data_IF_174502763157
#
_entry.id   IF_174502763157
#
_cell.length_a   1.000
_cell.length_b   1.000
_cell.length_c   1.000
_cell.angle_alpha   90.00
_cell.angle_beta   90.00
_cell.angle_gamma   90.00
#
_symmetry.space_group_name_H-M   'P 1'
#
loop_
_entity.id
_entity.type
_entity.pdbx_description
1 polymer ?
#
# COMPACT_ATOMS: atom_id res chain seq x y z
N UNK A 1 16.47 26.43 11.35
CA UNK A 1 15.79 26.42 10.32
C UNK A 1 14.94 27.31 9.58
N UNK A 2 14.70 28.80 9.17
CA UNK A 2 13.50 29.27 8.75
C UNK A 2 14.37 29.95 7.47
N UNK A 3 13.56 29.51 6.14
CA UNK A 3 13.40 30.30 4.59
C UNK A 3 12.50 29.03 4.49
N UNK A 4 11.45 29.79 3.54
CA UNK A 4 10.73 29.30 2.69
C UNK A 4 9.36 29.12 2.90
N UNK A 5 8.77 30.33 3.56
CA UNK A 5 7.55 30.44 3.60
C UNK A 5 6.78 31.28 3.64
N UNK A 6 7.71 32.47 3.55
CA UNK A 6 6.99 34.00 3.10
C UNK A 6 6.79 33.98 1.10
N UNK A 7 7.01 33.41 0.43
CA UNK A 7 6.32 33.62 -1.01
C UNK A 7 4.83 33.02 -1.05
N UNK A 8 4.75 32.21 -0.41
CA UNK A 8 3.29 31.23 -0.21
C UNK A 8 2.13 31.73 0.15
N UNK A 9 2.63 32.70 1.35
CA UNK A 9 1.44 33.36 2.16
C UNK A 9 1.29 34.81 1.32
N UNK A 10 1.48 35.39 0.33
CA UNK A 10 0.97 36.72 -0.05
C UNK A 10 -0.34 36.26 -1.28
N UNK A 11 0.55 35.41 -1.51
CA UNK A 11 -0.08 34.77 -2.77
C UNK A 11 -1.56 33.57 -2.21
N UNK A 12 -1.43 33.12 -1.06
CA UNK A 12 -2.58 32.77 -0.18
C UNK A 12 -3.62 33.80 -0.12
N UNK A 13 -3.11 34.70 0.83
CA UNK A 13 -3.82 35.97 0.87
C UNK A 13 -4.59 36.67 -0.41
N UNK A 14 -3.50 36.77 -1.26
CA UNK A 14 -4.76 37.49 -2.58
C UNK A 14 -5.60 36.43 -3.37
N UNK A 15 -5.20 35.22 -3.43
CA UNK A 15 -6.50 34.20 -3.70
C UNK A 15 -7.25 33.96 -2.39
N UNK A 16 -7.23 34.13 -1.47
CA UNK A 16 -8.30 33.95 -0.16
C UNK A 16 -9.32 35.43 -0.21
N UNK A 17 -8.54 36.74 -0.20
CA UNK A 17 -9.48 37.82 -0.98
C UNK A 17 -10.20 37.52 -2.24
N UNK A 18 -9.76 37.19 -3.11
CA UNK A 18 -10.49 36.65 -4.60
C UNK A 18 -11.64 35.63 -4.07
N UNK A 19 -11.49 34.60 -3.45
CA UNK A 19 -12.47 33.63 -3.14
C UNK A 19 -13.43 34.23 -2.39
N UNK A 20 -13.08 35.31 -1.16
CA UNK A 20 -14.42 36.25 -0.32
C UNK A 20 -15.02 36.87 -1.14
N UNK A 21 -14.63 37.66 -2.46
CA UNK A 21 -15.07 38.51 -3.15
C UNK A 21 -16.08 37.92 -4.44
N UNK A 22 -15.74 36.48 -4.43
CA UNK A 22 -16.61 35.28 -5.07
C UNK A 22 -16.02 35.16 -6.26
N UNK A 23 -15.02 35.15 -6.71
CA UNK A 23 -13.60 34.58 -7.63
C UNK A 23 -14.15 33.05 -7.85
N UNK A 24 -14.68 32.16 -8.06
CA UNK A 24 -14.62 30.99 -8.21
C UNK A 24 -13.12 30.10 -8.42
N UNK A 25 -12.25 30.74 -9.01
CA UNK A 25 -11.16 30.22 -9.51
C UNK A 25 -10.53 30.41 -8.60
N UNK A 26 -10.53 31.19 -7.67
CA UNK A 26 -9.26 31.59 -6.38
C UNK A 26 -10.11 30.73 -5.05
N UNK A 27 -11.46 30.46 -4.90
CA UNK A 27 -11.83 30.09 -3.81
C UNK A 27 -11.61 28.41 -4.51
N UNK A 28 -11.19 27.75 -5.27
CA UNK A 28 -11.47 26.28 -6.05
C UNK A 28 -9.70 26.44 -5.52
N UNK A 29 -8.79 27.29 -5.68
CA UNK A 29 -7.04 26.89 -5.65
C UNK A 29 -6.83 27.03 -4.05
N UNK A 30 -7.49 28.10 -3.07
CA UNK A 30 -7.23 28.03 -1.54
C UNK A 30 -8.01 26.51 -1.04
N UNK A 31 -8.96 25.99 -1.21
CA UNK A 31 -9.27 25.00 -1.38
C UNK A 31 -8.39 23.72 -1.26
N UNK A 32 -8.14 23.84 -2.72
CA UNK A 32 -7.59 22.54 -3.04
C UNK A 32 -5.87 22.81 -2.42
N UNK A 33 -5.30 23.85 -2.61
CA UNK A 33 -4.05 23.97 -1.23
C UNK A 33 -4.25 23.77 -0.32
N UNK A 34 -5.49 23.72 0.56
CA UNK A 34 -5.54 23.76 2.14
C UNK A 34 -5.58 22.39 1.78
N UNK A 35 -6.57 21.28 0.96
CA UNK A 35 -6.61 19.72 1.16
C UNK A 35 -5.34 19.56 0.63
N UNK A 36 -4.30 20.00 0.21
CA UNK A 36 -3.06 19.18 -0.25
C UNK A 36 -2.33 19.15 0.94
N UNK A 37 -2.15 20.33 1.88
CA UNK A 37 -1.10 20.80 2.93
C UNK A 37 -1.86 19.85 4.07
N UNK A 38 -3.11 19.46 4.11
CA UNK A 38 -4.21 18.95 5.38
C UNK A 38 -3.57 17.18 5.18
N UNK A 39 -3.84 16.82 3.77
CA UNK A 39 -3.74 15.56 3.24
C UNK A 39 -2.21 14.92 3.71
N UNK A 40 -1.43 15.86 3.56
CA UNK A 40 0.05 15.51 3.72
C UNK A 40 0.47 15.58 5.17
N UNK A 41 -0.25 16.39 6.19
CA UNK A 41 -0.23 16.25 7.52
C UNK A 41 -0.67 15.35 8.33
N UNK A 42 -1.48 14.61 7.27
CA UNK A 42 -2.41 13.54 7.96
C UNK A 42 -1.28 12.25 7.55
N UNK A 43 -0.95 12.31 6.29
CA UNK A 43 0.37 11.34 5.84
C UNK A 43 1.58 11.47 6.78
N UNK A 44 1.94 12.73 7.66
CA UNK A 44 2.95 12.97 8.37
C UNK A 44 2.99 12.43 9.90
N UNK A 45 1.59 11.83 9.97
CA UNK A 45 0.61 11.70 11.81
C UNK A 45 0.73 12.91 12.30
N UNK A 46 0.46 13.97 11.78
CA UNK A 46 0.55 15.07 12.65
C UNK A 46 -0.87 15.41 13.39
N UNK A 47 -1.69 15.94 14.56
CA UNK A 47 -2.64 15.59 15.03
C UNK A 47 -3.55 16.48 14.21
N UNK A 48 -4.46 16.43 14.08
CA UNK A 48 -5.86 17.04 13.25
C UNK A 48 -5.75 19.10 13.56
N UNK A 49 -6.06 18.70 14.94
CA UNK A 49 -5.86 20.11 15.43
C UNK A 49 -4.74 20.92 14.91
N UNK A 50 -3.35 20.64 14.19
CA UNK A 50 -2.40 21.08 13.63
C UNK A 50 -2.99 21.99 12.24
N UNK A 51 -3.97 21.08 11.42
CA UNK A 51 -4.54 21.01 10.34
C UNK A 51 -5.36 22.31 10.24
N UNK A 52 -6.23 21.99 11.39
CA UNK A 52 -7.24 22.97 11.68
C UNK A 52 -6.83 23.91 12.36
N UNK A 53 -5.95 24.24 12.78
CA UNK A 53 -5.06 25.56 13.49
C UNK A 53 -4.68 26.02 12.35
N UNK A 54 -4.35 25.79 11.03
CA UNK A 54 -3.88 26.22 9.58
C UNK A 54 -5.24 27.78 9.45
N UNK A 55 -6.55 26.92 9.51
CA UNK A 55 -7.60 27.66 9.24
C UNK A 55 -7.61 28.68 10.21
N UNK A 56 -7.50 28.78 11.35
CA UNK A 56 -7.30 29.58 12.29
C UNK A 56 -6.21 30.22 12.26
N UNK A 57 -5.15 30.44 12.07
CA UNK A 57 -4.10 31.43 12.06
C UNK A 57 -4.55 31.80 10.22
N UNK A 58 -4.94 31.77 9.61
CA UNK A 58 -4.77 32.58 8.11
C UNK A 58 -6.49 33.08 8.81
N UNK A 59 -7.77 32.53 9.45
CA UNK A 59 -8.55 33.65 9.61
C UNK A 59 -8.05 35.00 10.74
N UNK A 60 -7.02 34.37 11.64
CA UNK A 60 -6.27 36.06 12.51
C UNK A 60 -5.58 36.51 11.88
N UNK A 61 -4.92 36.31 10.38
CA UNK A 61 -3.99 37.07 9.83
C UNK A 61 -4.67 37.75 8.67
N UNK A 62 -6.11 37.19 8.11
CA UNK A 62 -6.83 37.93 7.54
C UNK A 62 -7.48 39.51 8.65
N UNK A 63 -7.93 38.74 9.64
CA UNK A 63 -8.22 39.69 10.52
C UNK A 63 -7.31 40.95 10.84
N UNK A 64 -6.53 41.09 10.95
CA UNK A 64 -4.96 41.77 11.15
C UNK A 64 -4.98 42.45 10.16
N UNK A 65 -5.31 41.86 8.49
CA UNK A 65 -5.75 42.63 7.67
C UNK A 65 -6.74 43.34 7.13
N UNK A 66 -7.54 43.48 8.50
CA UNK A 66 -9.21 44.02 7.89
C UNK A 66 -9.81 43.65 7.34
N UNK A 67 -9.45 42.19 6.94
CA UNK A 67 -10.60 41.54 5.27
C UNK A 67 -11.17 40.64 6.06
N UNK A 68 -12.58 40.85 6.20
CA UNK A 68 -13.56 40.30 6.69
C UNK A 68 -13.61 39.19 6.03
N UNK A 69 -13.63 37.73 6.73
CA UNK A 69 -13.70 36.45 5.74
C UNK A 69 -15.40 35.91 6.59
N UNK A 70 -16.43 35.24 5.41
CA UNK A 70 -17.75 35.12 5.40
C UNK A 70 -17.46 33.80 6.55
N UNK A 71 -18.44 33.58 7.48
CA UNK A 71 -18.35 32.38 8.01
C UNK A 71 -18.40 31.37 7.71
N UNK A 72 -19.64 31.22 6.33
CA UNK A 72 -19.64 30.25 5.67
C UNK A 72 -18.98 29.33 5.03
N UNK A 73 -17.38 30.36 4.08
CA UNK A 73 -16.19 30.02 3.74
C UNK A 73 -14.57 29.63 4.57
N UNK A 74 -15.33 30.36 6.04
CA UNK A 74 -14.64 29.40 6.78
C UNK A 74 -14.93 27.98 7.49
N UNK A 75 -16.11 27.86 7.55
CA UNK A 75 -16.26 25.98 7.57
C UNK A 75 -16.49 25.67 6.55
N UNK A 76 -16.79 25.88 5.70
CA UNK A 76 -16.06 25.13 4.30
C UNK A 76 -14.74 24.92 4.34
N UNK A 77 -13.51 25.89 4.68
CA UNK A 77 -11.79 25.25 4.80
C UNK A 77 -12.12 24.77 5.65
N UNK A 78 -12.41 24.72 7.02
CA UNK A 78 -12.18 23.91 8.13
C UNK A 78 -12.96 22.50 7.91
N UNK A 79 -14.37 22.42 7.34
CA UNK A 79 -14.71 21.19 6.86
C UNK A 79 -13.45 20.13 5.75
N UNK A 80 -12.91 20.85 4.51
CA UNK A 80 -12.11 20.78 3.57
C UNK A 80 -10.72 20.32 4.43
N UNK A 81 -10.26 21.00 4.79
CA UNK A 81 -9.06 20.61 6.21
C UNK A 81 -9.18 19.12 6.68
N UNK A 82 -10.55 19.28 7.42
CA UNK A 82 -10.19 17.82 8.34
C UNK A 82 -10.86 16.71 7.58
N UNK A 83 -11.22 16.90 6.12
CA UNK A 83 -11.29 15.78 5.16
C UNK A 83 -10.24 15.67 4.68
N UNK A 84 -9.72 16.00 4.50
CA UNK A 84 -8.03 15.83 3.44
C UNK A 84 -7.74 15.30 4.67
N UNK A 85 -7.26 15.95 5.97
CA UNK A 85 -6.28 15.23 6.97
C UNK A 85 -7.02 13.83 7.13
N UNK A 86 -8.12 13.39 7.53
CA UNK A 86 -8.66 12.00 7.65
C UNK A 86 -8.55 11.30 6.55
N UNK A 87 -8.05 11.45 5.03
CA UNK A 87 -8.05 10.91 3.76
C UNK A 87 -6.83 10.81 4.46
N UNK A 88 -5.66 11.50 4.37
CA UNK A 88 -4.17 11.46 4.85
C UNK A 88 -3.70 10.42 5.71
N UNK A 89 -4.46 10.20 6.96
CA UNK A 89 -4.65 9.42 7.93
C UNK A 89 -5.00 8.08 7.48
N UNK A 90 -6.10 7.92 6.81
CA UNK A 90 -6.43 6.72 6.26
C UNK A 90 -5.35 5.96 5.24
N UNK A 91 -4.70 6.46 4.27
CA UNK A 91 -4.22 6.46 3.31
C UNK A 91 -2.49 6.46 4.11
N UNK A 92 -2.33 6.90 5.23
CA UNK A 92 -1.31 6.71 6.22
C UNK A 92 -0.97 5.17 6.52
N UNK A 93 -2.44 4.68 7.67
CA UNK A 93 -2.38 3.59 7.97
C UNK A 93 -2.34 2.50 7.11
N UNK A 94 -2.96 2.53 5.50
CA UNK A 94 -2.99 1.70 4.81
C UNK A 94 -2.05 1.63 3.96
N UNK A 95 -1.13 2.61 4.15
CA UNK A 95 0.54 2.73 3.56
C UNK A 95 1.68 1.81 4.54
N UNK A 96 1.03 1.74 5.92
CA UNK A 96 1.78 1.20 7.06
C UNK A 96 1.15 -0.38 7.50
N UNK A 97 0.04 -0.59 7.03
CA UNK A 97 -0.74 -1.56 6.80
C UNK A 97 0.21 -2.82 5.66
N UNK A 98 0.30 -1.81 4.19
CA UNK A 98 0.89 -2.40 3.45
C UNK A 98 2.34 -2.80 3.18
N UNK A 99 3.48 -2.60 4.29
CA UNK A 99 4.24 -2.04 4.53
C UNK A 99 4.75 -3.42 5.61
N UNK A 100 4.09 -3.12 6.43
CA UNK A 100 3.66 -4.27 7.71
C UNK A 100 3.83 -5.70 7.16
N UNK A 101 2.36 -5.58 6.14
CA UNK A 101 2.50 -7.09 5.20
C UNK A 101 4.23 -7.73 4.93
N UNK A 102 4.30 -6.71 4.04
CA UNK A 102 5.28 -6.30 3.25
C UNK A 102 6.83 -7.09 3.90
N UNK A 103 6.64 -6.51 5.05
CA UNK A 103 7.78 -6.26 5.62
C UNK A 103 7.28 -7.71 6.86
N UNK A 104 6.30 -8.15 7.48
CA UNK A 104 6.18 -9.11 8.09
C UNK A 104 5.96 -10.32 8.10
N UNK A 105 6.22 -10.45 6.15
CA UNK A 105 6.13 -11.58 5.75
C UNK A 105 7.29 -12.37 5.24
N UNK A 106 8.28 -13.17 5.89
CA UNK A 106 9.61 -13.96 6.00
C UNK A 106 9.80 -14.63 4.57
N UNK A 107 11.16 -14.12 4.17
CA UNK A 107 11.38 -14.97 3.27
C UNK A 107 12.86 -15.73 3.66
N UNK A 108 12.93 -17.18 3.13
CA UNK A 108 14.18 -17.93 3.66
C UNK A 108 14.91 -18.36 2.05
N UNK A 109 16.30 -18.38 1.76
CA UNK A 109 16.69 -18.93 0.60
C UNK A 109 17.41 -20.07 1.41
N UNK A 110 17.37 -20.93 0.80
CA UNK A 110 17.80 -22.00 1.33
C UNK A 110 19.36 -22.07 0.03
N UNK A 111 20.03 -21.35 -0.10
CA UNK A 111 21.08 -21.08 -1.08
C UNK A 111 20.52 -21.63 -2.69
N UNK A 112 21.26 -21.86 -3.54
CA UNK A 112 20.90 -22.16 -4.75
C UNK A 112 20.15 -22.95 -5.00
N UNK A 113 19.55 -23.40 -3.72
CA UNK A 113 18.37 -24.94 -4.17
C UNK A 113 17.05 -24.61 -3.94
N UNK A 114 16.58 -23.78 -3.41
CA UNK A 114 14.97 -23.25 -3.29
C UNK A 114 15.03 -21.67 -2.60
N UNK A 115 13.95 -21.07 -2.84
CA UNK A 115 13.22 -19.60 -1.91
C UNK A 115 12.06 -19.86 -1.33
N UNK A 116 11.91 -19.22 -0.21
CA UNK A 116 10.86 -19.90 0.18
C UNK A 116 10.17 -18.46 1.37
N UNK A 117 8.89 -18.25 1.00
CA UNK A 117 8.18 -17.33 1.64
C UNK A 117 7.02 -17.60 2.29
N UNK A 118 6.84 -17.42 3.72
CA UNK A 118 5.66 -16.96 4.71
C UNK A 118 4.84 -16.05 4.08
N UNK A 119 3.58 -16.61 3.85
CA UNK A 119 2.63 -15.78 3.82
C UNK A 119 1.56 -15.75 5.14
N UNK A 120 1.66 -14.36 5.80
CA UNK A 120 0.90 -14.57 7.30
C UNK A 120 -0.19 -13.43 7.23
N UNK A 121 -1.01 -13.65 7.75
CA UNK A 121 -2.55 -12.58 8.35
C UNK A 121 -2.75 -12.28 7.00
N UNK A 122 -3.87 -11.68 6.88
CA UNK A 122 -4.54 -11.41 5.83
C UNK A 122 -4.00 -11.19 4.62
N UNK A 123 -4.65 -12.08 3.36
CA UNK A 123 -4.07 -12.41 2.08
C UNK A 123 -5.01 -11.57 0.85
N UNK A 124 -4.65 -10.35 0.89
CA UNK A 124 -4.55 -8.97 0.16
C UNK A 124 -3.96 -9.37 -1.32
N UNK A 125 -4.82 -9.17 -2.47
CA UNK A 125 -3.95 -8.52 -3.70
C UNK A 125 -2.70 -8.42 -3.61
N UNK A 126 -2.74 -7.23 -2.85
CA UNK A 126 -1.32 -6.22 -2.80
C UNK A 126 -0.37 -7.35 -2.11
N UNK A 127 -0.74 -7.38 -0.93
CA UNK A 127 0.19 -8.66 -0.37
C UNK A 127 0.75 -9.83 -0.78
N UNK A 128 -0.04 -10.83 -1.79
CA UNK A 128 0.49 -11.72 -2.68
C UNK A 128 1.20 -10.91 -3.27
N UNK A 129 0.91 -9.93 -4.50
CA UNK A 129 1.79 -9.37 -5.09
C UNK A 129 2.93 -9.01 -4.98
N UNK A 130 3.36 -8.53 -4.07
CA UNK A 130 4.47 -8.28 -2.72
C UNK A 130 5.32 -8.96 -2.84
N UNK A 131 4.30 -10.46 -2.41
CA UNK A 131 5.42 -11.44 -1.80
C UNK A 131 5.75 -12.34 -3.38
N UNK A 132 4.97 -12.21 -4.30
CA UNK A 132 5.52 -13.25 -5.19
C UNK A 132 6.54 -12.49 -5.84
N UNK A 133 6.38 -10.93 -6.34
CA UNK A 133 7.85 -10.05 -6.45
C UNK A 133 8.92 -10.10 -5.91
N UNK A 134 8.90 -10.22 -4.52
CA UNK A 134 10.04 -10.55 -3.71
C UNK A 134 10.31 -12.07 -4.12
N UNK A 135 9.80 -13.21 -4.07
CA UNK A 135 10.05 -14.53 -3.92
C UNK A 135 10.93 -14.25 -5.52
N UNK A 136 10.52 -13.97 -6.74
CA UNK A 136 10.98 -14.08 -7.90
C UNK A 136 12.50 -13.27 -7.68
N UNK A 137 12.71 -12.14 -6.77
CA UNK A 137 13.81 -11.44 -6.97
C UNK A 137 15.03 -11.97 -6.43
N UNK A 138 14.59 -12.89 -5.05
CA UNK A 138 15.43 -13.40 -4.37
C UNK A 138 15.63 -14.76 -4.97
N UNK A 139 14.54 -15.40 -5.63
CA UNK A 139 15.15 -16.63 -6.36
C UNK A 139 16.16 -16.50 -7.72
N UNK A 140 15.78 -15.47 -8.10
CA UNK A 140 16.91 -14.86 -9.34
C UNK A 140 18.51 -14.57 -8.85
N UNK A 141 18.24 -13.60 -7.75
CA UNK A 141 19.59 -13.78 -6.71
C UNK A 141 20.45 -14.99 -6.01
N UNK A 142 19.70 -16.07 -5.75
CA UNK A 142 20.35 -16.93 -5.27
C UNK A 142 20.45 -17.73 -6.45
N UNK A 143 19.95 -17.93 -7.76
CA UNK A 143 19.73 -19.24 -8.80
C UNK A 143 19.43 -19.93 -8.21
N UNK A 144 18.13 -20.05 -7.49
CA UNK A 144 17.34 -20.83 -7.44
C UNK A 144 16.52 -21.48 -8.32
N UNK A 145 16.23 -22.70 -8.05
CA UNK A 145 15.35 -23.28 -9.24
C UNK A 145 14.24 -23.67 -8.78
N UNK A 146 14.09 -23.51 -7.53
CA UNK A 146 12.30 -23.76 -6.83
C UNK A 146 11.97 -22.79 -5.82
N UNK A 147 10.52 -22.22 -6.24
CA UNK A 147 10.06 -21.45 -5.35
C UNK A 147 9.33 -22.00 -4.04
N UNK A 148 8.93 -21.67 -3.22
CA UNK A 148 7.80 -22.36 -2.16
C UNK A 148 7.43 -21.32 -1.48
N UNK A 149 5.78 -20.94 -1.61
CA UNK A 149 4.89 -19.98 -0.96
C UNK A 149 4.51 -21.17 0.07
N UNK A 150 4.40 -20.56 1.57
CA UNK A 150 3.90 -21.42 2.68
C UNK A 150 2.20 -20.34 2.90
N UNK A 151 1.27 -21.54 3.31
CA UNK A 151 0.10 -20.15 2.97
C UNK A 151 -0.51 -20.52 4.54
N UNK A 152 -0.11 -21.71 5.57
CA UNK A 152 -0.38 -22.03 6.74
C UNK A 152 -0.79 -21.17 7.57
N UNK A 153 -0.46 -19.92 7.85
CA UNK A 153 -0.19 -18.38 8.70
C UNK A 153 -1.43 -17.44 8.22
N UNK A 154 -1.53 -17.51 7.01
CA UNK A 154 -2.64 -16.63 6.07
C UNK A 154 -4.47 -17.15 6.04
N UNK A 155 -4.75 -16.00 5.70
CA UNK A 155 -6.28 -16.52 5.02
C UNK A 155 -6.04 -17.30 4.18
N UNK A 156 -7.37 -18.06 4.00
CA UNK A 156 -7.40 -19.62 2.96
C UNK A 156 -7.11 -18.84 1.49
N UNK A 157 -6.40 -19.38 1.04
CA UNK A 157 -6.15 -18.81 -0.36
C UNK A 157 -7.44 -18.85 -1.25
N UNK A 158 -7.51 -18.05 -1.91
CA UNK A 158 -8.72 -17.64 -2.83
C UNK A 158 -8.48 -17.90 -4.21
N UNK A 159 -9.80 -17.46 -5.32
CA UNK A 159 -9.45 -17.71 -6.65
C UNK A 159 -8.53 -16.43 -7.19
N UNK A 160 -8.10 -15.55 -6.39
CA UNK A 160 -7.01 -14.30 -7.00
C UNK A 160 -5.52 -15.20 -6.55
N UNK A 161 -5.44 -15.67 -5.47
CA UNK A 161 -4.19 -16.56 -5.25
C UNK A 161 -3.81 -17.56 -5.93
N UNK A 162 -5.09 -18.23 -6.75
CA UNK A 162 -4.57 -19.67 -7.86
C UNK A 162 -4.14 -19.35 -8.78
N UNK A 163 -5.05 -18.24 -9.37
CA UNK A 163 -4.58 -17.15 -10.88
C UNK A 163 -3.47 -16.95 -10.72
N UNK A 164 -3.01 -16.00 -9.28
CA UNK A 164 -1.15 -15.88 -9.66
C UNK A 164 -0.59 -16.54 -9.47
N UNK A 165 -0.55 -18.01 -9.03
CA UNK A 165 0.53 -18.71 -9.20
C UNK A 165 0.25 -19.30 -10.21
N UNK A 166 -0.91 -19.78 -10.96
CA UNK A 166 -1.04 -20.37 -11.97
C UNK A 166 -0.45 -19.50 -13.43
N UNK A 167 -0.52 -18.30 -12.92
CA UNK A 167 -0.22 -17.62 -13.98
C UNK A 167 1.60 -17.51 -14.05
N UNK A 168 1.91 -17.35 -12.59
CA UNK A 168 3.84 -17.64 -12.73
C UNK A 168 4.54 -19.18 -13.32
N UNK A 169 3.37 -19.47 -13.14
CA UNK A 169 4.27 -21.06 -14.40
C UNK A 169 4.13 -20.70 -15.57
N UNK A 170 3.34 -19.88 -16.27
CA UNK A 170 3.87 -19.32 -17.82
C UNK A 170 4.73 -18.29 -18.08
N UNK A 171 4.81 -17.10 -17.00
CA UNK A 171 5.22 -15.99 -17.33
C UNK A 171 6.48 -16.12 -17.51
N UNK A 172 7.33 -15.52 -18.19
CA UNK A 172 8.98 -15.53 -18.68
C UNK A 172 9.49 -14.86 -17.28
N UNK A 173 9.08 -14.43 -16.40
CA UNK A 173 9.81 -13.95 -14.82
C UNK A 173 10.13 -15.59 -14.18
N UNK A 174 8.68 -16.10 -14.43
CA UNK A 174 9.13 -17.54 -13.86
C UNK A 174 9.50 -18.65 -14.72
N UNK A 175 10.15 -18.52 -16.06
CA UNK A 175 10.74 -19.64 -16.89
C UNK A 175 12.14 -20.03 -15.94
N UNK A 176 12.89 -19.62 -15.26
CA UNK A 176 14.19 -20.38 -14.75
C UNK A 176 13.73 -20.98 -13.60
N UNK A 177 12.34 -20.83 -12.98
CA UNK A 177 11.80 -21.52 -12.19
C UNK A 177 11.55 -23.34 -12.27
N UNK A 178 12.30 -23.94 -12.13
CA UNK A 178 11.68 -25.74 -12.49
C UNK A 178 10.03 -25.87 -11.46
N UNK A 179 10.04 -25.80 -10.17
CA UNK A 179 9.05 -25.87 -9.36
C UNK A 179 8.56 -24.59 -8.80
N UNK A 180 7.92 -24.23 -8.50
CA UNK A 180 6.65 -23.95 -7.56
C UNK A 180 5.61 -24.56 -7.06
N UNK A 181 6.17 -24.34 -5.88
CA UNK A 181 5.72 -25.18 -4.47
C UNK A 181 4.58 -24.20 -3.26
N UNK A 182 3.46 -25.03 -3.60
CA UNK A 182 2.41 -24.22 -2.48
C UNK A 182 2.29 -25.05 -1.04
N UNK A 183 2.52 -24.52 -0.25
CA UNK A 183 2.66 -25.47 1.26
C UNK A 183 1.83 -24.59 1.82
N UNK A 184 0.72 -25.92 2.85
CA UNK A 184 0.29 -25.42 3.71
C UNK A 184 -1.35 -25.39 3.82
N UNK A 185 -1.95 -26.07 2.42
CA UNK A 185 -3.01 -25.34 2.05
C UNK A 185 -4.06 -26.42 2.80
N UNK A 186 -5.25 -26.39 3.50
CA UNK A 186 -5.57 -27.38 3.75
C UNK A 186 -6.74 -28.00 3.52
N UNK A 187 -6.88 -27.66 1.93
CA UNK A 187 -7.66 -29.27 0.92
C UNK A 187 -7.03 -28.98 -0.75
N UNK A 188 -6.08 -29.78 -0.45
CA UNK A 188 -5.29 -30.42 -1.57
C UNK A 188 -5.69 -30.58 -2.90
N UNK A 189 -7.13 -31.25 -2.47
CA UNK A 189 -7.45 -31.90 -3.80
C UNK A 189 -8.63 -30.68 -4.47
N UNK A 190 -8.93 -29.45 -3.75
CA UNK A 190 -9.65 -28.19 -3.93
C UNK A 190 -8.21 -27.35 -4.85
N UNK A 191 -7.58 -27.42 -4.17
CA UNK A 191 -6.36 -26.74 -4.17
C UNK A 191 -5.95 -26.65 -6.10
N UNK A 192 -5.58 -28.30 -6.14
CA UNK A 192 -5.46 -29.08 -7.66
C UNK A 192 -6.47 -28.64 -8.66
N UNK A 193 -7.32 -28.80 -8.16
CA UNK A 193 -8.76 -28.55 -9.01
C UNK A 193 -8.56 -27.10 -9.18
N UNK A 194 -8.52 -25.83 -8.61
CA UNK A 194 -8.27 -24.59 -8.88
C UNK A 194 -7.04 -24.38 -9.40
N UNK A 195 -5.87 -25.02 -9.29
CA UNK A 195 -4.76 -24.61 -10.34
C UNK A 195 -4.61 -24.93 -11.77
N UNK A 196 -5.88 -26.15 -11.80
CA UNK A 196 -5.93 -26.69 -12.97
C UNK A 196 -7.23 -25.70 -13.97
N UNK A 197 -7.81 -25.29 -13.46
CA UNK A 197 -8.94 -24.08 -13.60
C UNK A 197 -8.67 -22.85 -14.07
N UNK A 198 -7.45 -22.85 -13.40
CA UNK A 198 -6.56 -21.28 -13.71
C UNK A 198 -5.15 -21.77 -15.11
N UNK A 199 -5.52 -23.25 -14.99
CA UNK A 199 -4.53 -23.56 -16.45
C UNK A 199 -3.08 -23.65 -15.93
N UNK A 200 -2.88 -23.95 -14.64
CA UNK A 200 -1.29 -23.74 -14.06
C UNK A 200 -0.57 -25.21 -14.43
N UNK A 201 0.66 -25.18 -15.01
CA UNK A 201 1.24 -25.92 -15.50
C UNK A 201 1.77 -27.26 -14.51
N UNK A 202 0.98 -28.04 -14.88
CA UNK A 202 1.23 -29.63 -13.06
C UNK A 202 2.74 -29.98 -13.58
N UNK A 203 3.63 -29.60 -14.46
CA UNK A 203 4.81 -30.00 -14.25
C UNK A 203 6.08 -29.13 -13.64
N UNK A 204 5.17 -27.96 -13.46
CA UNK A 204 5.94 -26.71 -12.74
C UNK A 204 5.26 -26.95 -11.05
N UNK A 205 4.32 -26.68 -10.78
CA UNK A 205 3.24 -26.72 -9.79
C UNK A 205 3.83 -27.89 -8.79
N UNK A 206 3.40 -28.02 -7.43
CA UNK A 206 3.47 -29.10 -6.39
C UNK A 206 2.95 -28.44 -5.42
N UNK A 207 1.71 -29.20 -5.11
CA UNK A 207 1.28 -29.01 -3.72
C UNK A 207 2.03 -29.79 -2.06
N UNK A 208 2.00 -29.25 -1.79
CA UNK A 208 2.82 -30.22 0.07
C UNK A 208 2.30 -29.72 0.83
N UNK A 209 1.83 -30.55 1.92
CA UNK A 209 0.99 -30.58 3.06
C UNK A 209 1.89 -29.46 3.91
N UNK A 210 3.20 -29.78 4.35
CA UNK A 210 4.04 -28.45 5.06
C UNK A 210 5.30 -28.75 4.99
N UNK A 211 5.20 -27.36 5.31
CA UNK A 211 6.90 -26.87 4.32
C UNK A 211 7.52 -27.23 4.91
N UNK A 212 7.69 -27.91 5.96
CA UNK A 212 8.89 -28.21 6.93
C UNK A 212 9.42 -29.50 6.01
N UNK A 213 8.25 -30.36 5.04
CA UNK A 213 8.67 -31.62 5.00
C UNK A 213 9.53 -31.36 3.45
N UNK A 214 9.01 -30.05 2.99
CA UNK A 214 9.80 -29.82 1.60
C UNK A 214 11.20 -28.96 2.37
N UNK A 215 11.26 -28.18 3.08
CA UNK A 215 12.89 -28.05 3.57
C UNK A 215 13.51 -29.41 3.68
N UNK A 216 12.94 -30.09 4.56
CA UNK A 216 13.96 -31.69 4.59
C UNK A 216 14.48 -32.47 3.70
N UNK A 217 13.10 -32.40 2.55
CA UNK A 217 13.63 -32.41 1.31
C UNK A 217 15.13 -31.79 0.35
N UNK A 218 14.77 -30.51 0.58
CA UNK A 218 16.14 -29.74 -0.06
C UNK A 218 17.70 -29.41 0.75
N UNK A 219 17.78 -30.17 2.00
CA UNK A 219 18.51 -30.14 3.15
C UNK A 219 19.32 -31.52 2.62
N UNK A 220 18.80 -32.10 2.36
CA UNK A 220 19.74 -33.41 2.73
C UNK A 220 20.02 -33.33 0.90
#
# INVERSE_FOLDING_TARGET
MGRQLEPDLAVWIERVEGAIHGDEVCASEVLDSAALLARRLGLERRPASIAVGVGVALEDVLRELSISVPTPFTRKLIAVLSDAHSLGTREEVEDRYQRTIRDGSPIVSLEDRAVIGFLVGPSSSDALDAMVGRLLRESIAAAAPDLAIDVFGADPPDDRFFQTMAALTKAEQGAHLRKIVICGVPDASRAAEQLDRFGGDPKKLRLVERVNDYIAEKIR
#
